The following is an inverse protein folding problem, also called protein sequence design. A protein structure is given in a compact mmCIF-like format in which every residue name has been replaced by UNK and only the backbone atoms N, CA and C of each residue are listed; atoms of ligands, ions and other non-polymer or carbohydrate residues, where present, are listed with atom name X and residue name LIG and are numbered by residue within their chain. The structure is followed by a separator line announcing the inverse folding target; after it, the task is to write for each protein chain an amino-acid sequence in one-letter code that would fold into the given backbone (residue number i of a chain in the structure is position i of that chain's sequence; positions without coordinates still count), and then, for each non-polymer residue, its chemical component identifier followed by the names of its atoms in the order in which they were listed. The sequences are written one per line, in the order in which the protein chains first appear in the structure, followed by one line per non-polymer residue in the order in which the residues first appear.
data_IF_391536935453
#
_entry.id   IF_391536935453
#
_cell.length_a   1.000
_cell.length_b   1.000
_cell.length_c   1.000
_cell.angle_alpha   90.00
_cell.angle_beta   90.00
_cell.angle_gamma   90.00
#
_symmetry.space_group_name_H-M   'P 1'
#
loop_
_entity.id
_entity.type
_entity.pdbx_description
1 polymer ?
#
# COMPACT_ATOMS: atom_id res chain seq x y z
N UNK A 1 19.50 -26.30 -1.58
CA UNK A 1 18.09 -25.54 -1.28
C UNK A 1 18.42 -24.34 -2.05
N UNK A 2 17.33 -23.46 -2.69
CA UNK A 2 17.47 -22.00 -2.79
C UNK A 2 16.96 -21.58 -1.63
N UNK A 3 17.35 -20.06 -1.74
CA UNK A 3 17.34 -18.93 -0.44
C UNK A 3 15.64 -18.44 -0.79
N UNK A 4 14.54 -18.72 0.37
CA UNK A 4 13.35 -17.98 0.00
C UNK A 4 13.10 -16.98 -0.28
N UNK A 5 12.24 -16.53 -1.70
CA UNK A 5 12.73 -15.09 -2.23
C UNK A 5 12.23 -14.07 -1.24
N UNK A 6 12.52 -13.51 -1.22
CA UNK A 6 12.25 -11.92 -0.90
C UNK A 6 11.49 -11.16 -1.51
N UNK A 7 10.57 -10.53 -0.65
CA UNK A 7 9.46 -10.47 -1.50
C UNK A 7 9.05 -8.51 -1.06
N UNK A 8 8.63 -7.77 -1.78
CA UNK A 8 8.12 -6.47 -1.80
C UNK A 8 6.80 -6.25 -2.10
N UNK A 9 5.47 -5.88 -1.76
CA UNK A 9 4.20 -5.67 -2.47
C UNK A 9 4.20 -3.77 -2.61
N UNK A 10 4.23 -3.56 -3.77
CA UNK A 10 4.16 -1.99 -4.20
C UNK A 10 3.04 -1.78 -4.80
N UNK A 11 2.26 -0.49 -4.17
CA UNK A 11 0.77 -0.08 -4.59
C UNK A 11 0.85 1.55 -4.86
N UNK A 12 0.48 1.87 -5.62
CA UNK A 12 0.63 3.59 -5.99
C UNK A 12 0.24 3.77 -5.19
N UNK A 13 -1.95 4.26 -4.93
CA UNK A 13 -2.13 4.53 -3.64
C UNK A 13 -3.17 4.05 -2.95
N UNK A 14 -2.46 4.00 -1.79
CA UNK A 14 -3.67 3.12 -0.75
C UNK A 14 -4.45 4.41 0.12
N UNK A 15 -5.70 4.79 -0.95
CA UNK A 15 -6.07 5.94 -0.41
C UNK A 15 -7.93 5.37 -0.40
N UNK A 16 -8.46 4.85 -1.43
CA UNK A 16 -9.63 4.16 -1.34
C UNK A 16 -9.58 2.72 -1.53
N UNK A 17 -10.75 2.10 -1.52
CA UNK A 17 -10.87 0.69 -1.91
C UNK A 17 -11.52 0.33 -3.41
N UNK A 18 -10.77 -0.38 -3.71
CA UNK A 18 -11.59 -0.63 -5.37
C UNK A 18 -10.77 -2.69 -5.46
N UNK A 19 -10.52 -2.30 -6.96
CA UNK A 19 -10.01 -3.60 -7.72
C UNK A 19 -8.61 -3.71 -7.11
N UNK A 20 -7.84 -2.94 -7.04
CA UNK A 20 -6.55 -2.51 -7.06
C UNK A 20 -5.92 -3.33 -5.53
N UNK A 21 -6.80 -2.73 -4.45
CA UNK A 21 -6.67 -3.13 -3.24
C UNK A 21 -7.16 -4.69 -2.62
N UNK A 22 -8.31 -5.05 -3.32
CA UNK A 22 -8.46 -6.55 -3.20
C UNK A 22 -7.68 -7.38 -3.88
N UNK A 23 -6.85 -6.94 -4.90
CA UNK A 23 -5.82 -7.65 -5.24
C UNK A 23 -4.42 -7.87 -4.36
N UNK A 24 -4.21 -6.81 -3.69
CA UNK A 24 -3.41 -6.34 -2.51
C UNK A 24 -3.32 -7.06 -1.44
N UNK A 25 -4.47 -7.31 -1.14
CA UNK A 25 -4.86 -7.76 0.19
C UNK A 25 -4.62 -9.39 -0.51
N UNK A 26 -5.02 -10.19 -1.51
CA UNK A 26 -4.52 -11.47 -1.80
C UNK A 26 -2.92 -11.82 -1.84
N UNK A 27 -2.44 -10.80 -2.35
CA UNK A 27 -0.97 -10.29 -2.20
C UNK A 27 -0.23 -10.44 -0.85
N UNK A 28 -0.96 -9.99 0.08
CA UNK A 28 -0.25 -10.06 1.31
C UNK A 28 -0.94 -10.76 1.86
N UNK A 29 -1.99 -11.84 1.98
CA UNK A 29 -2.09 -13.02 2.36
C UNK A 29 -0.91 -14.16 2.06
N UNK A 30 -0.59 -14.01 0.78
CA UNK A 30 0.39 -15.37 -0.12
C UNK A 30 1.85 -14.87 0.97
N UNK A 31 1.47 -13.31 1.35
CA UNK A 31 3.43 -12.98 1.64
C UNK A 31 2.64 -12.15 2.80
N UNK A 32 2.70 -12.51 4.02
CA UNK A 32 2.29 -11.70 4.99
C UNK A 32 3.19 -11.15 5.71
N UNK A 33 4.97 -11.12 5.49
CA UNK A 33 6.06 -10.78 6.22
C UNK A 33 6.31 -9.57 5.02
N UNK A 34 5.92 -9.66 3.88
CA UNK A 34 6.31 -8.55 2.75
C UNK A 34 5.81 -7.30 3.35
N UNK A 35 6.70 -6.31 3.26
CA UNK A 35 6.29 -4.87 3.10
C UNK A 35 5.38 -4.59 2.19
N UNK A 36 4.18 -3.48 2.38
CA UNK A 36 3.74 -2.53 1.57
C UNK A 36 4.21 -1.28 1.44
N UNK A 37 4.69 -0.88 0.27
CA UNK A 37 4.86 0.12 -0.51
C UNK A 37 4.22 0.88 -0.97
N UNK A 38 3.90 2.29 -0.42
CA UNK A 38 2.71 2.79 -1.24
C UNK A 38 3.11 4.45 -1.30
N UNK A 39 2.82 5.13 -2.54
CA UNK A 39 3.06 6.59 -2.68
C UNK A 39 2.65 7.44 -1.16
N UNK A 40 1.29 7.16 -1.05
CA UNK A 40 0.34 8.05 -0.25
C UNK A 40 -1.03 7.04 0.29
N UNK A 41 -1.16 6.99 2.04
CA UNK A 41 -1.81 5.85 2.59
C UNK A 41 -3.16 6.73 3.47
N UNK A 42 -4.60 6.50 3.06
CA UNK A 42 -5.04 6.67 4.26
C UNK A 42 -5.44 5.66 5.05
N UNK A 43 -4.53 6.33 6.16
CA UNK A 43 -5.37 4.85 7.88
C UNK A 43 -7.01 4.86 7.19
N UNK A 44 -7.74 6.07 7.38
CA UNK A 44 -9.47 5.49 7.93
C UNK A 44 -9.69 4.67 6.56
N UNK A 45 -8.95 4.74 5.65
CA UNK A 45 -9.51 3.85 4.63
C UNK A 45 -8.82 2.71 4.46
N UNK A 46 -7.85 1.56 5.38
CA UNK A 46 -7.48 0.73 5.18
C UNK A 46 -8.27 -0.09 5.24
N UNK A 47 -7.74 -1.48 4.85
CA UNK A 47 -9.08 -2.78 4.56
C UNK A 47 -8.79 -3.48 5.60
N UNK A 48 -9.88 -4.20 6.85
CA UNK A 48 -9.41 -4.62 7.77
C UNK A 48 -8.19 -5.77 7.65
N UNK A 49 -7.90 -6.16 5.90
CA UNK A 49 -7.01 -7.28 6.20
C UNK A 49 -5.84 -6.87 5.71
N UNK A 50 -5.09 -5.74 6.20
CA UNK A 50 -4.08 -5.21 5.91
C UNK A 50 -3.80 -4.13 7.40
N UNK A 51 -4.38 -4.16 8.33
CA UNK A 51 -4.14 -3.78 9.49
C UNK A 51 -2.79 -4.02 9.94
N UNK A 52 -2.83 -5.39 10.06
CA UNK A 52 -1.32 -5.70 10.66
C UNK A 52 0.15 -5.69 9.54
N UNK A 53 -0.63 -5.12 8.41
CA UNK A 53 0.82 -5.31 7.24
C UNK A 53 1.22 -3.86 7.61
N UNK A 54 2.79 -3.82 7.36
CA UNK A 54 3.65 -3.12 7.60
C UNK A 54 4.00 -2.28 6.26
N UNK A 55 3.17 -1.07 6.44
CA UNK A 55 2.87 -0.09 5.37
C UNK A 55 3.88 0.57 4.81
N UNK A 56 4.51 1.21 4.22
CA UNK A 56 5.88 2.66 3.96
C UNK A 56 4.92 3.67 2.96
N UNK A 57 5.14 4.96 3.38
CA UNK A 57 4.66 5.27 2.29
C UNK A 57 5.99 6.55 2.19
N UNK A 58 5.94 6.84 0.52
CA UNK A 58 6.72 7.46 0.33
C UNK A 58 7.13 8.77 0.87
N UNK A 59 7.95 10.46 0.81
CA UNK A 59 7.63 11.54 1.05
C UNK A 59 6.92 12.37 0.34
N UNK A 60 5.95 12.18 -0.38
CA UNK A 60 4.52 12.82 -0.98
C UNK A 60 3.43 12.56 -0.08
N UNK A 61 3.43 11.25 0.86
CA UNK A 61 2.32 11.70 2.39
C UNK A 61 2.57 12.77 3.12
N UNK A 62 3.53 14.08 3.20
CA UNK A 62 3.75 14.81 4.41
C UNK A 62 3.11 15.87 3.04
N UNK A 63 3.27 15.97 1.90
CA UNK A 63 2.64 17.07 1.24
C UNK A 63 0.49 17.64 1.85
N UNK A 64 0.69 18.67 1.79
CA UNK A 64 -0.87 18.88 2.38
C UNK A 64 -1.79 18.73 1.37
N UNK A 65 -3.22 18.07 2.10
CA UNK A 65 -3.81 17.02 0.78
C UNK A 65 -3.25 15.83 -0.16
N UNK A 66 -2.37 15.50 0.45
CA UNK A 66 -1.68 14.18 -0.12
C UNK A 66 -2.76 12.89 -0.12
N UNK A 67 -3.67 12.59 0.84
CA UNK A 67 -4.60 11.63 0.83
C UNK A 67 -5.70 12.06 -0.21
N UNK A 68 -6.39 12.98 -0.03
CA UNK A 68 -7.61 13.81 -0.74
C UNK A 68 -7.46 13.95 -2.37
N UNK A 69 -6.08 14.70 -2.92
CA UNK A 69 -6.18 15.11 -4.27
C UNK A 69 -4.46 14.65 -4.72
N UNK A 70 -4.79 13.52 -4.33
CA UNK A 70 -2.88 12.33 -4.60
C UNK A 70 -3.25 12.23 -6.94
N UNK A 71 -4.74 12.20 -6.87
CA UNK A 71 -4.38 12.70 -8.30
C UNK A 71 -3.66 13.91 -8.90
N UNK A 72 -3.76 14.82 -8.60
CA UNK A 72 -2.78 16.39 -9.15
C UNK A 72 -1.49 16.05 -8.71
N UNK A 73 -0.55 14.87 -8.22
CA UNK A 73 0.51 14.98 -8.40
C UNK A 73 1.25 13.77 -8.98
N UNK A 74 -0.05 13.09 -10.01
CA UNK A 74 0.45 12.76 -11.21
C UNK A 74 0.73 13.97 -12.12
N UNK A 75 2.04 13.31 -13.05
CA UNK A 75 2.21 14.35 -14.33
C UNK A 75 1.61 14.84 -15.29
#
# INVERSE_FOLDING_TARGET
MSRPPRVALVHDWLTTFGGAERCLILLHQLFPTAPVYTLVHDRRNTPPELEDARIITSHLQRLPGATSNWQRFLP
#
